data_IF_177953433240
#
_entry.id   IF_177953433240
#
_cell.length_a   1.000
_cell.length_b   1.000
_cell.length_c   1.000
_cell.angle_alpha   90.00
_cell.angle_beta   90.00
_cell.angle_gamma   90.00
#
_symmetry.space_group_name_H-M   'P 1'
#
loop_
_entity.id
_entity.type
_entity.pdbx_description
1 polymer ?
#
# COMPACT_ATOMS: atom_id res chain seq x y z
N UNK A 1 -16.56 -9.49 -15.92
CA UNK A 1 -15.98 -8.29 -15.14
C UNK A 1 -16.73 -7.79 -14.52
N UNK A 2 -16.79 -7.62 -13.29
CA UNK A 2 -18.12 -7.28 -12.42
C UNK A 2 -17.49 -5.32 -12.60
N UNK A 3 -18.46 -4.28 -12.89
CA UNK A 3 -18.64 -2.85 -12.44
C UNK A 3 -18.89 -2.85 -11.20
N UNK A 4 -17.84 -1.53 -11.08
CA UNK A 4 -18.15 -0.83 -9.27
C UNK A 4 -19.77 -1.07 -8.94
N UNK A 5 -20.57 -0.70 -9.95
CA UNK A 5 -22.20 -0.66 -9.70
C UNK A 5 -23.13 -1.86 -9.28
N UNK A 6 -22.30 -3.37 -10.26
CA UNK A 6 -22.78 -4.31 -9.91
C UNK A 6 -22.35 -4.72 -8.47
N UNK A 7 -21.11 -4.28 -8.20
CA UNK A 7 -20.57 -4.83 -6.63
C UNK A 7 -21.53 -3.75 -5.61
N UNK A 8 -21.47 -2.60 -5.50
CA UNK A 8 -22.49 -1.80 -4.53
C UNK A 8 -23.75 -2.58 -4.74
N UNK A 9 -24.72 -2.94 -5.61
CA UNK A 9 -26.01 -3.18 -5.76
C UNK A 9 -26.14 -4.54 -4.73
N UNK A 10 -24.76 -5.37 -5.29
CA UNK A 10 -24.67 -6.54 -4.33
C UNK A 10 -24.46 -6.72 -3.05
N UNK A 11 -23.69 -5.45 -2.24
CA UNK A 11 -23.77 -5.36 -1.00
C UNK A 11 -24.88 -4.61 -0.76
N UNK A 12 -25.92 -3.90 -1.02
CA UNK A 12 -26.79 -3.24 -0.56
C UNK A 12 -27.91 -4.44 -0.46
N UNK A 13 -27.95 -5.42 -1.64
CA UNK A 13 -28.95 -6.37 -1.56
C UNK A 13 -28.53 -7.69 0.09
N UNK A 14 -27.89 -7.10 0.78
CA UNK A 14 -27.32 -8.10 1.82
C UNK A 14 -28.67 -7.82 3.02
N UNK A 15 -28.17 -8.80 4.18
CA UNK A 15 -28.85 -8.35 5.16
C UNK A 15 -28.25 -7.60 5.88
N UNK A 16 -28.62 -7.03 6.78
CA UNK A 16 -28.11 -5.85 7.76
C UNK A 16 -26.93 -6.38 8.67
N UNK A 17 -27.07 -7.37 9.07
CA UNK A 17 -26.18 -8.15 9.74
C UNK A 17 -24.65 -8.77 8.93
N UNK A 18 -25.12 -9.24 8.11
CA UNK A 18 -24.01 -9.60 6.78
C UNK A 18 -23.37 -8.95 6.63
N UNK A 19 -24.09 -7.27 6.24
CA UNK A 19 -23.34 -6.25 5.48
C UNK A 19 -22.72 -5.50 6.56
N UNK A 20 -22.99 -5.23 8.09
CA UNK A 20 -22.02 -5.35 9.28
C UNK A 20 -21.16 -5.76 9.72
N UNK A 21 -20.94 -7.23 9.31
CA UNK A 21 -19.90 -8.30 9.03
C UNK A 21 -18.66 -8.03 8.44
N UNK A 22 -18.91 -7.83 6.91
CA UNK A 22 -18.21 -7.54 5.68
C UNK A 22 -17.49 -5.92 5.98
N UNK A 23 -18.39 -4.55 6.70
CA UNK A 23 -17.58 -3.93 6.67
C UNK A 23 -16.84 -4.09 8.09
N UNK A 24 -17.12 -4.63 9.29
CA UNK A 24 -15.94 -4.72 9.81
C UNK A 24 -14.98 -5.90 9.62
N UNK A 25 -14.87 -6.67 8.79
CA UNK A 25 -13.90 -7.74 7.93
C UNK A 25 -12.99 -6.63 7.47
N UNK A 26 -13.80 -6.24 6.95
CA UNK A 26 -12.64 -4.70 5.66
C UNK A 26 -11.94 -3.90 6.59
N UNK A 27 -12.32 -3.57 7.58
CA UNK A 27 -11.78 -2.69 8.29
C UNK A 27 -10.71 -2.96 8.83
N UNK A 28 -10.87 -4.46 9.61
CA UNK A 28 -9.86 -5.09 10.17
C UNK A 28 -9.03 -5.27 9.23
N UNK A 29 -9.09 -6.29 8.07
CA UNK A 29 -8.19 -6.38 6.89
C UNK A 29 -7.48 -5.13 6.65
N UNK A 30 -7.91 -3.88 6.30
CA UNK A 30 -6.90 -2.89 6.39
C UNK A 30 -5.81 -2.37 7.26
N UNK A 31 -6.38 -2.68 8.96
CA UNK A 31 -5.83 -2.04 9.65
C UNK A 31 -4.35 -3.22 9.72
N UNK A 32 -4.69 -4.57 9.57
CA UNK A 32 -3.70 -5.41 9.26
C UNK A 32 -2.88 -5.20 7.86
N UNK A 33 -3.01 -5.17 6.76
CA UNK A 33 -2.79 -4.33 5.34
C UNK A 33 -1.67 -3.25 6.19
N UNK A 34 -1.63 -1.88 6.81
CA UNK A 34 -0.66 -1.36 7.22
C UNK A 34 0.25 -2.29 8.50
N UNK A 35 -0.34 -3.31 9.23
CA UNK A 35 0.70 -3.38 10.03
C UNK A 35 1.97 -4.40 9.44
N UNK A 36 1.16 -4.99 8.40
CA UNK A 36 2.40 -6.17 7.85
C UNK A 36 2.81 -5.13 6.96
N UNK A 37 2.29 -4.02 6.61
CA UNK A 37 3.21 -3.01 5.48
C UNK A 37 4.26 -2.52 6.30
N UNK A 38 4.30 -2.05 7.63
CA UNK A 38 5.23 -1.11 8.39
C UNK A 38 5.83 -2.47 9.36
N UNK A 39 5.64 -4.04 9.64
CA UNK A 39 6.76 -4.61 9.81
C UNK A 39 7.73 -5.19 8.96
N UNK A 40 7.27 -5.27 7.74
CA UNK A 40 7.95 -5.10 6.66
C UNK A 40 9.04 -4.56 6.12
N UNK A 41 8.38 -3.20 6.18
CA UNK A 41 9.68 -1.74 6.18
C UNK A 41 10.64 -1.85 7.45
N UNK A 42 9.97 -2.32 8.77
CA UNK A 42 11.08 -2.40 9.57
C UNK A 42 12.67 -3.50 9.40
N UNK A 43 11.39 -4.96 8.96
CA UNK A 43 12.70 -6.01 8.76
C UNK A 43 13.90 -5.42 7.68
N UNK A 44 13.01 -4.48 6.52
CA UNK A 44 13.59 -4.37 5.25
C UNK A 44 15.14 -3.16 6.01
N UNK A 45 14.54 -2.26 6.61
CA UNK A 45 15.59 -1.55 7.13
C UNK A 45 16.23 -2.35 8.18
N UNK A 46 16.15 -3.60 9.21
CA UNK A 46 16.97 -4.12 9.25
C UNK A 46 18.14 -4.58 8.69
N UNK A 47 17.58 -5.28 7.66
CA UNK A 47 18.50 -6.27 6.67
C UNK A 47 19.88 -4.68 5.73
N UNK A 48 19.02 -3.98 5.72
CA UNK A 48 19.59 -2.82 5.06
C UNK A 48 21.10 -2.37 6.16
N UNK A 49 20.70 -2.18 7.23
CA UNK A 49 21.91 -1.99 8.82
C UNK A 49 22.75 -3.00 8.96
N UNK A 50 21.93 -4.00 8.98
CA UNK A 50 22.90 -5.30 9.28
C UNK A 50 24.08 -5.78 8.07
N UNK A 51 23.59 -5.81 6.97
CA UNK A 51 24.46 -5.73 5.66
C UNK A 51 25.41 -4.43 5.14
N UNK A 52 25.55 -3.26 6.22
CA UNK A 52 25.96 -2.18 5.77
C UNK A 52 25.82 -2.02 4.28
N UNK A 53 24.53 -1.94 3.93
CA UNK A 53 23.87 -1.45 2.25
C UNK A 53 23.85 0.43 2.49
N UNK A 54 24.60 0.42 1.49
CA UNK A 54 24.78 1.89 1.39
C UNK A 54 24.05 2.53 0.23
N UNK A 55 23.14 3.34 -0.09
CA UNK A 55 22.44 3.73 -0.91
C UNK A 55 23.08 5.26 -1.41
N UNK A 56 22.96 5.46 -2.62
CA UNK A 56 23.82 7.00 -3.16
C UNK A 56 22.35 7.48 -3.86
N UNK A 57 22.73 8.60 -4.32
CA UNK A 57 21.72 9.16 -5.41
C UNK A 57 21.77 8.22 -6.42
N UNK A 58 22.88 7.84 -7.19
CA UNK A 58 22.94 7.11 -8.35
C UNK A 58 22.26 6.09 -8.22
N UNK A 59 22.41 5.13 -7.01
CA UNK A 59 21.29 3.81 -7.49
C UNK A 59 20.10 4.67 -7.27
N UNK A 60 19.07 5.54 -7.56
CA UNK A 60 17.88 6.30 -8.01
C UNK A 60 18.20 7.00 -9.31
N UNK A 61 19.10 7.02 -9.63
CA UNK A 61 19.33 8.40 -11.25
C UNK A 61 17.96 7.55 -12.24
N UNK A 62 18.02 6.40 -12.38
CA UNK A 62 16.62 5.95 -13.74
C UNK A 62 15.31 5.76 -13.16
N UNK A 63 15.35 5.94 -11.73
CA UNK A 63 14.27 6.47 -11.17
C UNK A 63 13.62 7.23 -10.94
N UNK A 64 14.00 8.62 -10.93
CA UNK A 64 14.10 9.99 -10.97
C UNK A 64 13.19 10.17 -12.34
N UNK A 65 12.24 10.91 -12.10
CA UNK A 65 11.31 11.73 -13.67
C UNK A 65 12.41 13.24 -13.87
N UNK A 66 12.77 12.68 -15.16
CA UNK A 66 14.02 13.86 -15.47
C UNK A 66 12.94 14.70 -16.64
N UNK A 67 11.50 14.33 -16.48
CA UNK A 67 10.82 15.37 -17.14
C UNK A 67 11.18 16.70 -17.13
N UNK A 68 11.05 17.68 -18.06
CA UNK A 68 11.13 19.21 -18.09
C UNK A 68 9.91 19.62 -16.57
N UNK A 69 10.64 20.36 -15.70
CA UNK A 69 9.77 21.27 -14.50
C UNK A 69 9.55 20.02 -13.48
N UNK A 70 10.40 19.14 -13.69
CA UNK A 70 10.25 18.34 -12.68
C UNK A 70 11.77 17.66 -11.88
N UNK A 71 12.66 18.11 -13.11
CA UNK A 71 14.31 18.60 -12.10
C UNK A 71 14.00 18.76 -10.50
N UNK A 72 14.85 18.05 -9.93
CA UNK A 72 15.29 19.19 -8.41
C UNK A 72 16.77 19.43 -8.35
N UNK A 73 17.06 20.17 -8.23
CA UNK A 73 18.68 20.86 -7.77
C UNK A 73 18.57 20.24 -5.91
N UNK A 74 19.50 19.62 -5.92
CA UNK A 74 20.28 18.69 -4.75
C UNK A 74 21.29 20.03 -4.48
#
# INVERSE_FOLDING_TARGET
MMTLQEIINSIESLPVEERDYLFEFLRKKEESEGDNFWQGLQNFRKVIQNEAIIFTDDDFADLRDRSVGREIEL
#
